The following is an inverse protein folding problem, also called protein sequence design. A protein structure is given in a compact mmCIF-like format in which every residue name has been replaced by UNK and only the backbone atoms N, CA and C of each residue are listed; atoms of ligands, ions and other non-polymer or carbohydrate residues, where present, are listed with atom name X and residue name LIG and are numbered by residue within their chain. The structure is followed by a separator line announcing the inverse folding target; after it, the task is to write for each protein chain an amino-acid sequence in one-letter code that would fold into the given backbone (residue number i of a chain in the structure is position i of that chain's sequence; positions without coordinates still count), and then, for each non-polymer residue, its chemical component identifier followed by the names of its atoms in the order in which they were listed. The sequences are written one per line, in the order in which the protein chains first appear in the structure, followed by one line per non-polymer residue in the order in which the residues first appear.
data_IF_289313048173
#
_entry.id   IF_289313048173
#
_cell.length_a   1.000
_cell.length_b   1.000
_cell.length_c   1.000
_cell.angle_alpha   90.00
_cell.angle_beta   90.00
_cell.angle_gamma   90.00
#
_symmetry.space_group_name_H-M   'P 1'
#
loop_
_entity.id
_entity.type
_entity.pdbx_description
1 polymer ?
#
# COMPACT_ATOMS: atom_id res chain seq x y z
N UNK A 1 5.89 -7.83 5.62
CA UNK A 1 4.88 -8.48 4.44
C UNK A 1 3.59 -7.85 3.76
N UNK A 2 2.79 -8.24 2.82
CA UNK A 2 1.61 -7.57 2.03
C UNK A 2 0.73 -8.40 3.27
N UNK A 3 -0.72 -8.26 3.24
CA UNK A 3 -1.78 -8.75 3.86
C UNK A 3 -2.22 -9.97 2.85
N UNK A 4 -2.27 -11.36 3.80
CA UNK A 4 -2.38 -12.45 2.50
C UNK A 4 -0.83 -13.54 2.57
N UNK A 5 0.25 -12.76 2.62
CA UNK A 5 1.71 -13.36 2.98
C UNK A 5 1.92 -13.60 4.47
N UNK A 6 3.03 -14.87 4.35
CA UNK A 6 3.30 -15.37 5.82
C UNK A 6 4.86 -14.84 6.44
N UNK A 7 4.99 -14.88 7.18
CA UNK A 7 6.16 -14.35 7.88
C UNK A 7 6.60 -15.42 8.62
N UNK A 8 7.98 -16.00 8.06
CA UNK A 8 8.62 -17.43 8.74
C UNK A 8 9.14 -16.14 10.26
N UNK A 9 9.42 -16.94 11.69
CA UNK A 9 9.61 -17.12 12.96
C UNK A 9 10.17 -17.94 13.35
N UNK A 10 11.32 -17.33 14.55
CA UNK A 10 12.01 -18.77 15.32
C UNK A 10 12.24 -17.98 16.21
N UNK A 11 11.40 -18.82 17.31
CA UNK A 11 11.79 -18.49 19.07
C UNK A 11 13.07 -19.56 19.26
N UNK A 12 14.00 -19.19 20.13
CA UNK A 12 14.84 -19.75 19.85
C UNK A 12 15.29 -19.38 21.50
N UNK A 13 15.08 -20.58 22.64
CA UNK A 13 15.73 -20.34 23.82
C UNK A 13 17.12 -20.89 24.37
N UNK A 14 17.37 -20.32 25.20
CA UNK A 14 18.84 -20.60 25.61
C UNK A 14 19.36 -20.22 27.26
N UNK A 15 20.13 -21.30 27.78
CA UNK A 15 20.06 -20.90 29.49
C UNK A 15 21.43 -19.87 29.31
N UNK A 16 21.39 -19.23 31.01
CA UNK A 16 22.09 -18.33 31.43
C UNK A 16 23.86 -18.56 30.43
N UNK A 17 24.10 -19.79 30.09
CA UNK A 17 25.37 -20.10 29.72
C UNK A 17 25.07 -19.72 28.19
N UNK A 18 23.99 -19.43 27.27
CA UNK A 18 24.02 -19.06 26.27
C UNK A 18 23.98 -20.55 25.22
N UNK A 19 23.45 -21.91 25.78
CA UNK A 19 23.17 -23.18 25.41
C UNK A 19 21.84 -23.28 24.76
N UNK A 20 21.18 -23.87 23.62
CA UNK A 20 19.76 -24.02 23.34
C UNK A 20 19.55 -25.27 24.49
N UNK A 21 18.06 -24.95 25.06
CA UNK A 21 17.48 -25.68 25.69
C UNK A 21 16.39 -26.37 25.31
N UNK A 22 16.17 -27.63 25.01
CA UNK A 22 15.47 -28.46 24.51
C UNK A 22 13.86 -28.60 25.15
N UNK A 23 13.25 -28.90 24.79
CA UNK A 23 11.91 -29.02 25.52
C UNK A 23 11.74 -27.61 26.23
N UNK A 24 11.85 -26.31 26.27
CA UNK A 24 11.52 -25.49 27.24
C UNK A 24 10.41 -24.41 26.91
N UNK A 25 9.60 -24.40 27.80
CA UNK A 25 8.08 -23.71 27.67
C UNK A 25 8.55 -22.58 27.45
N UNK A 26 7.62 -21.86 26.23
CA UNK A 26 7.15 -20.83 26.17
C UNK A 26 5.90 -19.72 25.59
N UNK A 27 5.58 -18.83 25.69
CA UNK A 27 4.78 -18.59 25.01
C UNK A 27 4.38 -17.54 23.82
N UNK A 28 3.62 -17.22 23.07
CA UNK A 28 3.71 -16.33 22.00
C UNK A 28 2.22 -15.38 22.05
N UNK A 29 2.44 -14.21 22.55
CA UNK A 29 1.11 -13.31 22.50
C UNK A 29 1.46 -12.13 21.20
N UNK A 30 0.45 -11.62 21.10
CA UNK A 30 0.36 -9.68 19.99
C UNK A 30 -0.11 -8.67 21.04
N UNK A 31 0.39 -7.32 20.66
CA UNK A 31 -0.24 -6.38 20.94
C UNK A 31 -1.16 -6.27 20.00
N UNK A 32 -1.73 -4.74 20.62
CA UNK A 32 -2.72 -3.95 19.58
C UNK A 32 -2.10 -4.19 17.83
N UNK A 33 -2.85 -3.81 17.18
CA UNK A 33 -2.70 -3.31 15.80
C UNK A 33 -2.57 -1.67 15.89
N UNK A 34 -1.58 -1.37 15.35
CA UNK A 34 -1.54 0.11 15.48
C UNK A 34 -1.37 0.28 13.73
N UNK A 35 -1.68 1.42 13.37
CA UNK A 35 -1.77 2.43 12.12
C UNK A 35 -0.74 2.96 12.21
N UNK A 36 -0.46 3.49 10.72
CA UNK A 36 0.88 4.42 10.57
C UNK A 36 0.40 5.70 11.33
N UNK A 37 -0.14 6.08 11.72
CA UNK A 37 -0.81 7.83 12.26
C UNK A 37 -0.62 7.29 14.06
N UNK A 38 -0.46 6.32 14.61
CA UNK A 38 -0.20 5.62 15.87
C UNK A 38 -1.61 5.33 16.67
N UNK A 39 -2.40 5.17 15.87
CA UNK A 39 -4.00 4.88 15.97
C UNK A 39 -4.36 3.46 16.43
N UNK A 40 -4.53 3.04 17.72
CA UNK A 40 -4.97 1.08 17.17
C UNK A 40 -6.49 1.10 17.33
N UNK A 41 -6.26 -0.07 16.32
CA UNK A 41 -7.62 -0.56 15.33
C UNK A 41 -7.23 -2.05 15.68
N UNK A 42 -8.54 -2.63 15.78
CA UNK A 42 -9.13 -3.70 16.03
C UNK A 42 -10.22 -4.05 14.89
N UNK A 43 -10.87 -3.34 14.22
CA UNK A 43 -11.90 -3.72 13.06
C UNK A 43 -11.30 -2.67 12.15
N UNK A 44 -12.10 -3.04 10.92
CA UNK A 44 -12.00 -1.65 9.80
C UNK A 44 -13.26 -2.12 9.01
N UNK A 45 -13.50 -1.45 8.15
CA UNK A 45 -14.82 -1.61 6.88
C UNK A 45 -15.10 -3.14 6.60
N UNK A 46 -16.28 -3.42 6.11
CA UNK A 46 -16.74 -4.48 5.40
C UNK A 46 -16.22 -5.88 6.18
N UNK A 47 -15.91 -5.59 7.93
CA UNK A 47 -15.73 -6.98 8.31
C UNK A 47 -14.50 -7.13 9.12
N UNK A 48 -13.37 -6.21 8.51
CA UNK A 48 -11.87 -6.53 8.38
C UNK A 48 -11.47 -6.59 9.56
N UNK A 49 -10.97 -7.46 10.22
CA UNK A 49 -10.57 -7.20 11.86
C UNK A 49 -8.67 -7.15 11.62
N UNK A 50 -7.79 -6.66 12.77
CA UNK A 50 -6.65 -6.94 12.86
C UNK A 50 -6.17 -8.21 13.02
N UNK A 51 -6.84 -9.40 13.25
CA UNK A 51 -6.54 -10.96 13.87
C UNK A 51 -5.22 -11.06 13.13
N UNK A 52 -4.41 -12.06 13.59
CA UNK A 52 -3.63 -13.08 13.28
C UNK A 52 -3.28 -14.12 13.08
N UNK A 53 -2.97 -14.98 12.52
CA UNK A 53 -2.98 -16.60 12.52
C UNK A 53 -1.31 -17.03 12.51
N UNK A 54 -1.30 -17.61 13.64
CA UNK A 54 -0.02 -18.19 14.06
C UNK A 54 -0.02 -19.72 13.30
N UNK A 55 0.59 -20.20 12.88
CA UNK A 55 1.03 -21.64 12.55
C UNK A 55 1.96 -22.08 12.73
N UNK A 56 2.51 -23.25 14.32
CA UNK A 56 3.64 -23.84 14.43
C UNK A 56 4.23 -24.29 13.67
N UNK A 57 5.16 -24.74 13.21
CA UNK A 57 5.78 -25.98 11.73
C UNK A 57 6.42 -27.12 12.75
N UNK A 58 7.38 -26.51 13.81
CA UNK A 58 8.01 -27.64 14.74
C UNK A 58 7.68 -26.93 15.98
N UNK A 59 7.64 -28.63 16.50
CA UNK A 59 7.42 -29.40 16.24
C UNK A 59 6.56 -30.27 16.09
N UNK A 60 4.75 -29.69 16.00
CA UNK A 60 4.20 -30.06 15.70
C UNK A 60 3.44 -29.30 14.70
N UNK A 61 2.43 -29.67 13.86
CA UNK A 61 2.01 -28.09 12.87
C UNK A 61 0.26 -28.07 13.39
N UNK A 62 -0.02 -27.12 13.96
CA UNK A 62 -0.82 -26.30 15.04
C UNK A 62 -1.23 -24.92 14.47
N UNK A 63 -2.31 -24.71 13.83
CA UNK A 63 -2.86 -23.11 13.63
C UNK A 63 -3.54 -22.47 14.89
N UNK A 64 -2.87 -21.56 15.51
CA UNK A 64 -3.71 -20.40 16.46
C UNK A 64 -4.18 -19.25 16.10
N UNK A 65 -5.85 -18.57 16.08
CA UNK A 65 -5.78 -17.55 16.18
C UNK A 65 -5.57 -16.55 16.96
N UNK A 66 -4.72 -15.46 16.90
CA UNK A 66 -4.57 -14.35 17.68
C UNK A 66 -5.33 -13.18 17.10
N UNK A 67 -6.53 -13.41 18.02
CA UNK A 67 -7.51 -12.05 18.06
C UNK A 67 -7.45 -11.12 18.13
N UNK A 68 -6.52 -11.13 19.28
CA UNK A 68 -6.76 -9.90 20.28
C UNK A 68 -5.58 -9.68 21.19
N UNK A 69 -5.15 -9.61 22.14
CA UNK A 69 -3.89 -8.63 22.87
C UNK A 69 -4.15 -10.00 24.06
N UNK A 70 -5.32 -10.38 24.39
CA UNK A 70 -5.09 -11.93 25.49
C UNK A 70 -5.17 -12.66 25.07
N UNK A 71 -5.12 -13.51 23.63
CA UNK A 71 -4.80 -14.52 23.28
C UNK A 71 -3.43 -15.06 23.23
N UNK A 72 -3.08 -16.21 23.93
CA UNK A 72 -1.26 -16.51 23.84
C UNK A 72 -1.46 -17.73 23.56
N UNK A 73 -0.68 -18.47 22.72
CA UNK A 73 0.10 -19.15 22.15
C UNK A 73 0.72 -20.06 23.23
N UNK A 74 0.73 -21.18 23.51
CA UNK A 74 1.56 -22.43 24.65
C UNK A 74 2.50 -22.84 23.58
N UNK A 75 3.74 -23.33 23.77
CA UNK A 75 4.97 -24.21 23.19
C UNK A 75 5.48 -24.44 23.66
N UNK A 76 6.20 -25.34 23.38
CA UNK A 76 8.00 -25.86 23.50
C UNK A 76 8.72 -25.91 22.66
N UNK A 77 10.01 -25.89 22.95
CA UNK A 77 10.97 -25.85 21.99
C UNK A 77 11.80 -27.11 21.46
N UNK A 78 12.15 -27.41 20.10
CA UNK A 78 12.23 -28.90 19.83
C UNK A 78 13.45 -29.32 20.57
N UNK A 79 14.46 -29.67 20.26
CA UNK A 79 15.91 -31.05 20.22
C UNK A 79 16.72 -29.87 20.57
N UNK A 80 16.72 -28.93 19.34
CA UNK A 80 17.75 -27.64 18.74
C UNK A 80 17.72 -26.91 19.69
N UNK A 81 16.41 -26.69 20.71
CA UNK A 81 16.36 -25.26 21.38
C UNK A 81 15.97 -24.47 20.81
N UNK A 82 15.03 -24.92 19.65
CA UNK A 82 13.79 -23.53 18.94
C UNK A 82 12.31 -24.19 18.62
N UNK A 83 12.05 -23.58 18.19
CA UNK A 83 10.93 -23.95 17.29
C UNK A 83 10.39 -22.35 16.45
N UNK A 84 9.84 -23.02 15.16
CA UNK A 84 9.44 -22.16 14.39
C UNK A 84 7.89 -21.95 13.58
N UNK A 85 7.88 -21.06 13.04
CA UNK A 85 6.51 -20.46 13.27
C UNK A 85 6.10 -19.88 11.94
N UNK A 86 4.98 -19.75 10.83
CA UNK A 86 4.77 -18.74 10.22
C UNK A 86 3.36 -17.83 10.78
N UNK A 87 4.00 -16.82 10.40
CA UNK A 87 2.81 -15.68 10.87
C UNK A 87 2.26 -15.17 9.56
N UNK A 88 0.59 -14.97 9.46
CA UNK A 88 0.04 -14.59 9.13
C UNK A 88 -1.25 -13.61 8.77
N UNK A 89 -1.85 -12.73 8.22
CA UNK A 89 -2.94 -12.04 8.43
C UNK A 89 -3.61 -12.22 6.83
N UNK A 90 -4.91 -12.68 6.89
CA UNK A 90 -5.37 -13.20 5.27
C UNK A 90 -5.79 -11.78 5.36
N UNK A 91 -6.71 -11.12 6.55
CA UNK A 91 -7.27 -9.99 6.05
C UNK A 91 -7.12 -8.75 7.02
N UNK A 92 -6.66 -7.39 6.38
CA UNK A 92 -6.17 -6.18 7.25
C UNK A 92 -6.11 -5.16 7.11
N UNK A 93 -5.80 -4.05 7.81
CA UNK A 93 -6.20 -2.96 7.49
C UNK A 93 -4.79 -2.03 6.99
N UNK A 94 -3.80 -2.82 7.28
CA UNK A 94 -1.98 -2.23 7.23
C UNK A 94 -1.68 -1.46 8.83
N UNK A 95 -1.44 -2.55 9.49
CA UNK A 95 -1.36 -2.33 10.51
C UNK A 95 0.06 -2.82 11.29
N UNK A 96 0.60 -2.45 12.21
CA UNK A 96 1.60 -2.85 12.84
C UNK A 96 1.46 -3.13 14.20
N UNK A 97 1.87 -4.04 14.66
CA UNK A 97 1.46 -5.54 15.87
C UNK A 97 2.80 -5.68 16.30
N UNK A 98 2.85 -5.88 17.58
CA UNK A 98 3.77 -6.42 18.22
C UNK A 98 4.28 -7.55 18.75
N UNK A 99 4.60 -8.65 17.85
CA UNK A 99 4.60 -10.22 18.55
C UNK A 99 5.90 -10.10 19.63
N UNK A 100 5.26 -11.06 20.63
CA UNK A 100 6.01 -10.97 21.91
C UNK A 100 6.10 -12.63 22.54
N UNK A 101 7.73 -13.40 22.36
CA UNK A 101 7.63 -14.46 23.11
C UNK A 101 7.98 -14.08 24.24
N UNK A 102 7.98 -15.42 25.16
CA UNK A 102 8.04 -15.10 26.79
C UNK A 102 8.76 -16.67 27.08
N UNK A 103 9.64 -16.84 27.95
CA UNK A 103 9.91 -17.83 28.66
C UNK A 103 8.91 -18.55 29.46
N UNK A 104 8.31 -19.85 29.90
CA UNK A 104 6.88 -20.39 30.68
C UNK A 104 7.33 -20.18 32.08
N UNK A 105 8.60 -20.24 32.49
CA UNK A 105 9.62 -20.86 33.67
C UNK A 105 9.96 -19.74 34.53
N UNK A 106 10.12 -18.40 33.43
CA UNK A 106 10.61 -17.46 33.66
C UNK A 106 9.91 -15.76 32.92
N UNK A 107 8.82 -15.70 32.81
CA UNK A 107 7.81 -14.69 32.04
C UNK A 107 8.20 -13.20 32.37
N UNK A 108 9.40 -13.03 32.84
CA UNK A 108 10.32 -11.66 32.80
C UNK A 108 11.32 -11.56 31.82
N UNK A 109 11.99 -12.77 31.63
CA UNK A 109 12.52 -13.49 29.69
C UNK A 109 12.02 -13.18 28.70
N UNK A 110 11.91 -11.80 27.99
CA UNK A 110 11.04 -12.03 26.71
C UNK A 110 11.93 -11.50 25.57
N UNK A 111 11.27 -11.88 24.87
CA UNK A 111 11.49 -10.53 23.36
C UNK A 111 10.44 -10.35 22.32
N UNK A 112 10.78 -9.31 21.78
CA UNK A 112 9.89 -9.09 21.18
C UNK A 112 9.96 -8.17 19.33
N UNK A 113 9.09 -8.36 18.76
CA UNK A 113 9.55 -8.20 17.43
C UNK A 113 8.38 -7.37 16.94
N UNK A 114 8.45 -6.19 15.99
CA UNK A 114 7.30 -5.75 15.61
C UNK A 114 7.18 -6.31 13.63
N UNK A 115 5.48 -6.22 13.64
CA UNK A 115 5.29 -7.20 12.34
C UNK A 115 4.37 -6.25 11.33
N UNK A 116 4.48 -6.04 10.17
CA UNK A 116 3.62 -5.42 9.33
C UNK A 116 2.86 -5.91 8.32
N UNK A 117 1.97 -6.32 7.95
CA UNK A 117 0.84 -6.84 6.76
C UNK A 117 0.18 -5.31 6.61
N UNK A 118 0.87 -4.87 5.65
CA UNK A 118 0.84 -3.70 4.46
C UNK A 118 -0.67 -4.02 3.64
N UNK A 119 -0.98 -2.96 3.25
CA UNK A 119 -2.52 -3.27 2.71
C UNK A 119 -2.35 -2.19 1.10
N UNK A 120 -2.68 -2.80 -0.05
CA UNK A 120 -2.71 -2.13 -1.46
C UNK A 120 -2.96 -0.98 -1.70
N UNK A 121 -4.38 -0.51 -0.74
CA UNK A 121 -4.69 0.82 -0.67
C UNK A 121 -4.52 1.96 0.39
N UNK A 122 -3.46 1.84 0.89
CA UNK A 122 -2.54 2.68 1.04
C UNK A 122 -0.93 2.88 0.52
N UNK A 123 -0.55 4.01 0.40
CA UNK A 123 0.71 3.83 -0.23
C UNK A 123 2.15 3.64 0.85
N UNK A 124 2.93 3.26 0.01
CA UNK A 124 4.57 3.20 1.43
C UNK A 124 4.39 4.91 1.50
N UNK A 125 3.62 5.81 2.07
CA UNK A 125 4.49 7.05 2.13
C UNK A 125 4.55 7.43 4.20
N UNK A 126 5.19 8.00 4.50
CA UNK A 126 5.40 8.49 5.97
C UNK A 126 3.96 9.74 6.12
N UNK A 127 3.80 9.91 5.80
CA UNK A 127 2.13 10.36 5.09
C UNK A 127 0.69 10.42 5.33
N UNK A 128 1.16 8.63 5.06
CA UNK A 128 -0.31 7.60 5.17
C UNK A 128 -0.58 7.10 5.71
N UNK A 129 -2.27 7.52 6.36
CA UNK A 129 -2.64 6.81 7.26
C UNK A 129 -2.30 5.34 7.93
N UNK A 130 -2.38 4.48 7.33
CA UNK A 130 -2.00 2.99 7.39
C UNK A 130 -0.62 2.47 6.41
N UNK A 131 -0.35 1.96 6.80
CA UNK A 131 0.84 0.90 6.40
C UNK A 131 0.56 0.30 5.43
N UNK A 132 1.17 0.85 3.83
CA UNK A 132 0.74 0.31 2.41
C UNK A 132 1.97 0.30 1.54
N UNK A 133 1.38 -0.62 0.43
CA UNK A 133 2.60 -0.87 -0.16
C UNK A 133 1.56 -0.83 -2.26
N UNK A 134 0.97 0.26 -1.40
CA UNK A 134 0.30 0.72 -3.33
C UNK A 134 1.24 0.89 -3.90
N UNK A 135 1.25 0.46 -5.41
CA UNK A 135 2.16 0.82 -6.37
C UNK A 135 2.46 2.52 -6.42
N UNK A 136 3.67 2.88 -6.58
CA UNK A 136 4.16 4.37 -7.11
C UNK A 136 3.36 4.67 -8.29
N UNK A 137 3.59 3.68 -9.68
CA UNK A 137 3.34 3.78 -10.78
C UNK A 137 2.40 2.77 -11.49
N UNK A 138 1.59 3.24 -12.31
CA UNK A 138 1.14 2.43 -13.59
C UNK A 138 1.47 2.55 -15.05
N UNK A 139 1.75 1.40 -15.84
CA UNK A 139 2.01 1.43 -16.95
C UNK A 139 0.96 0.97 -17.84
N UNK A 140 0.47 1.62 -19.31
CA UNK A 140 -0.50 1.72 -19.42
C UNK A 140 -0.11 0.41 -21.20
N UNK A 141 -1.02 -0.03 -21.80
CA UNK A 141 -0.86 -1.22 -22.67
C UNK A 141 0.11 -0.09 -23.98
N UNK A 142 -0.16 1.48 -24.05
CA UNK A 142 -0.15 2.49 -24.82
C UNK A 142 1.94 2.96 -24.52
N UNK A 143 2.44 2.55 -23.07
CA UNK A 143 3.89 2.43 -22.33
C UNK A 143 3.66 4.03 -21.63
N UNK A 144 2.44 4.60 -21.69
CA UNK A 144 2.16 5.87 -20.88
C UNK A 144 1.75 5.01 -19.35
N UNK A 145 3.27 6.27 -18.87
CA UNK A 145 2.81 5.98 -17.32
C UNK A 145 2.68 6.93 -16.31
N UNK A 146 1.65 6.53 -15.08
CA UNK A 146 1.43 7.41 -14.64
C UNK A 146 1.97 7.38 -13.34
N UNK A 147 1.99 8.14 -12.20
CA UNK A 147 2.34 8.16 -10.89
C UNK A 147 1.00 8.23 -10.50
N UNK A 148 1.49 7.45 -8.78
CA UNK A 148 -0.27 7.01 -8.25
C UNK A 148 -0.86 8.82 -7.59
N UNK A 149 -2.03 8.98 -7.39
CA UNK A 149 -2.26 10.18 -6.75
C UNK A 149 -2.11 10.31 -5.58
N UNK A 150 -2.18 11.25 -5.38
CA UNK A 150 -1.31 12.07 -4.63
C UNK A 150 -2.38 12.11 -3.18
N UNK A 151 -1.49 11.68 -1.91
CA UNK A 151 -2.31 12.01 -0.59
C UNK A 151 -2.55 13.87 -0.18
N UNK A 152 -3.46 14.08 0.81
CA UNK A 152 -3.84 15.39 0.75
C UNK A 152 -2.58 16.12 1.23
N UNK A 153 -1.67 15.28 2.25
CA UNK A 153 -0.48 15.99 2.78
C UNK A 153 0.73 15.60 1.49
N UNK A 154 0.55 15.18 0.16
CA UNK A 154 1.70 15.00 -0.08
C UNK A 154 1.86 16.22 -1.30
N UNK A 155 0.33 16.70 -1.81
CA UNK A 155 -0.01 18.34 -2.04
C UNK A 155 0.27 19.20 -1.69
N UNK A 156 0.55 20.47 -2.93
CA UNK A 156 0.51 22.45 -2.33
C UNK A 156 -0.70 21.99 -1.56
N UNK A 157 -0.79 23.22 -0.81
CA UNK A 157 -1.87 23.57 0.54
C UNK A 157 -2.86 24.85 -0.68
N UNK A 158 -4.03 24.21 0.00
CA UNK A 158 -4.61 25.41 -1.54
C UNK A 158 -5.99 24.42 -2.38
N UNK A 159 -5.08 23.12 -2.03
CA UNK A 159 -6.44 22.31 -2.50
C UNK A 159 -7.20 21.68 -1.66
N UNK A 160 -8.75 21.18 -2.60
CA UNK A 160 -9.37 20.16 -1.63
C UNK A 160 -8.85 18.51 -1.43
N UNK A 161 -9.91 17.89 -0.22
CA UNK A 161 -9.46 16.56 -0.10
C UNK A 161 -10.61 16.07 -0.01
N UNK A 162 -10.50 14.28 -0.24
CA UNK A 162 -11.19 13.61 -0.45
C UNK A 162 -11.43 11.89 0.58
N UNK A 163 -11.88 11.66 1.05
CA UNK A 163 -11.66 10.57 1.94
C UNK A 163 -12.11 9.10 1.36
N UNK A 164 -11.34 8.09 1.08
CA UNK A 164 -11.41 6.66 0.31
C UNK A 164 -10.28 5.52 0.46
N UNK A 165 -10.71 4.24 1.26
CA UNK A 165 -9.81 3.50 1.86
C UNK A 165 -8.85 3.92 2.82
N UNK A 166 -9.60 5.00 4.03
CA UNK A 166 -9.39 4.85 5.15
C UNK A 166 -7.80 6.19 4.79
N UNK A 167 -7.85 6.29 3.28
CA UNK A 167 -6.97 7.56 3.18
C UNK A 167 -7.54 8.96 2.70
N UNK A 168 -6.36 10.12 2.76
CA UNK A 168 -7.29 11.06 2.57
C UNK A 168 -6.04 12.17 1.25
N UNK A 169 -6.88 11.74 0.24
CA UNK A 169 -6.99 11.97 -1.26
C UNK A 169 -6.62 13.46 -1.76
N UNK A 170 -6.02 14.27 -2.57
CA UNK A 170 -6.03 15.28 -2.80
C UNK A 170 -7.05 15.66 -4.19
N UNK A 171 -7.76 16.49 -4.35
CA UNK A 171 -8.22 16.78 -5.02
C UNK A 171 -8.27 18.34 -5.80
N UNK A 172 -8.08 18.52 -6.64
CA UNK A 172 -7.88 19.91 -7.46
C UNK A 172 -9.11 20.44 -8.37
N UNK A 173 -9.19 21.71 -8.13
CA UNK A 173 -10.01 22.66 -9.14
C UNK A 173 -9.45 22.85 -10.67
N UNK A 174 -10.32 22.77 -11.71
CA UNK A 174 -9.39 23.19 -12.98
C UNK A 174 -8.85 24.48 -12.66
N UNK A 175 -8.77 25.76 -12.44
CA UNK A 175 -8.44 26.96 -11.86
C UNK A 175 -7.04 26.52 -11.22
N UNK A 176 -6.37 25.73 -10.23
CA UNK A 176 -5.62 25.35 -9.83
C UNK A 176 -4.53 24.79 -10.59
N UNK A 177 -5.04 23.62 -11.46
CA UNK A 177 -4.35 22.82 -12.54
C UNK A 177 -3.49 23.85 -13.45
N UNK A 178 -4.16 24.78 -13.33
CA UNK A 178 -3.68 25.90 -14.70
C UNK A 178 -2.50 26.75 -14.47
N UNK A 179 -2.30 26.69 -12.93
CA UNK A 179 -1.18 27.39 -12.52
C UNK A 179 0.09 26.44 -11.70
N UNK A 180 1.05 27.00 -12.63
CA UNK A 180 2.79 25.94 -12.04
C UNK A 180 2.95 26.15 -10.39
N UNK A 181 2.89 25.05 -9.78
CA UNK A 181 3.24 24.41 -8.57
C UNK A 181 1.88 24.43 -7.95
N UNK A 182 0.40 24.84 -8.33
CA UNK A 182 -0.50 24.50 -7.40
C UNK A 182 -1.31 23.26 -6.93
N UNK A 183 -0.51 22.24 -7.80
CA UNK A 183 -1.00 21.26 -7.27
C UNK A 183 -0.32 19.60 -7.08
N UNK A 184 1.28 20.13 -8.04
CA UNK A 184 2.14 19.13 -7.72
C UNK A 184 1.89 18.16 -8.57
N UNK A 185 0.74 18.71 -9.77
CA UNK A 185 0.93 17.87 -11.05
C UNK A 185 1.25 19.38 -12.15
N UNK A 186 2.60 19.63 -12.60
CA UNK A 186 2.55 20.73 -13.78
C UNK A 186 1.85 20.61 -14.74
N UNK A 187 1.94 21.06 -15.80
CA UNK A 187 1.15 21.24 -17.33
C UNK A 187 1.47 20.28 -17.51
N UNK A 188 3.13 19.97 -18.12
CA UNK A 188 3.89 19.17 -18.76
C UNK A 188 3.67 17.81 -18.22
N UNK A 189 3.28 17.41 -17.12
CA UNK A 189 2.33 15.83 -16.29
C UNK A 189 1.45 15.94 -16.51
N UNK A 190 0.40 16.63 -16.21
CA UNK A 190 -1.16 16.48 -16.71
C UNK A 190 -1.27 15.57 -17.60
N UNK A 191 -2.30 14.16 -17.77
CA UNK A 191 -2.51 13.57 -18.46
C UNK A 191 -3.48 13.98 -19.89
N UNK A 192 -3.69 13.44 -20.65
CA UNK A 192 -4.67 14.12 -22.25
C UNK A 192 -5.35 13.03 -21.67
N UNK A 193 -6.80 13.27 -22.44
CA UNK A 193 -8.22 12.41 -21.83
C UNK A 193 -8.24 11.45 -22.58
N UNK A 194 -7.41 10.92 -23.80
CA UNK A 194 -6.94 9.73 -24.50
C UNK A 194 -6.16 9.06 -23.62
N UNK A 195 -5.20 9.23 -23.24
CA UNK A 195 -4.56 8.75 -21.86
C UNK A 195 -5.23 8.25 -20.82
N UNK A 196 -6.12 9.01 -20.05
CA UNK A 196 -6.67 8.18 -19.01
C UNK A 196 -7.77 7.41 -19.76
N UNK A 197 -8.33 7.76 -20.84
CA UNK A 197 -9.17 6.89 -21.33
C UNK A 197 -8.70 5.24 -21.62
N UNK A 198 -7.25 5.22 -21.95
CA UNK A 198 -6.60 3.76 -22.22
C UNK A 198 -6.23 3.58 -20.97
N UNK A 199 -5.89 4.08 -20.07
CA UNK A 199 -5.57 4.02 -18.54
C UNK A 199 -6.81 3.51 -17.73
N UNK A 200 -8.53 3.79 -18.53
CA UNK A 200 -9.28 3.33 -17.95
C UNK A 200 -9.50 2.18 -19.00
N UNK A 201 -9.45 2.05 -19.97
CA UNK A 201 -9.64 0.57 -20.25
C UNK A 201 -8.76 -0.12 -20.47
N UNK A 202 -7.68 -0.65 -19.92
CA UNK A 202 -6.74 -1.29 -19.57
C UNK A 202 -6.77 -1.92 -18.23
N UNK A 203 -7.71 -1.22 -17.33
CA UNK A 203 -8.14 -1.49 -15.85
C UNK A 203 -9.91 -1.29 -15.95
N UNK A 204 -10.65 -1.64 -16.58
CA UNK A 204 -11.57 -1.40 -16.35
C UNK A 204 -12.77 -1.84 -15.37
N UNK A 205 -13.77 -1.13 -14.82
CA UNK A 205 -14.84 -1.82 -13.43
C UNK A 205 -13.87 -1.85 -12.60
N UNK A 206 -13.79 -0.83 -12.33
CA UNK A 206 -12.82 -0.47 -11.12
C UNK A 206 -11.16 -0.90 -10.52
N UNK A 207 -11.03 -1.97 -11.88
CA UNK A 207 -9.63 -2.56 -11.25
C UNK A 207 -8.01 -2.52 -10.72
N UNK A 208 -8.52 -0.49 -10.99
CA UNK A 208 -7.80 0.37 -10.69
C UNK A 208 -7.35 0.13 -9.43
N UNK A 209 -8.66 -0.11 -8.87
CA UNK A 209 -8.85 -0.30 -6.93
C UNK A 209 -8.30 -1.06 -6.93
N UNK A 210 -8.70 -2.21 -7.37
CA UNK A 210 -8.28 -3.35 -6.53
C UNK A 210 -6.77 -4.16 -7.29
N UNK A 211 -6.29 -3.65 -8.28
CA UNK A 211 -5.04 -4.14 -9.40
C UNK A 211 -4.02 -3.34 -8.24
N UNK A 212 -4.10 -1.94 -8.56
CA UNK A 212 -3.22 -0.82 -7.74
C UNK A 212 -3.73 -0.35 -6.79
N UNK A 213 -4.91 -0.49 -5.75
CA UNK A 213 -5.16 0.15 -4.62
C UNK A 213 -5.74 1.51 -4.60
N UNK A 214 -5.60 1.92 -5.98
CA UNK A 214 -5.85 3.79 -6.35
C UNK A 214 -7.64 3.64 -5.88
N UNK A 215 -7.30 5.20 -5.05
CA UNK A 215 -8.84 5.47 -4.75
C UNK A 215 -10.01 6.08 -5.76
N UNK A 216 -10.13 5.11 -7.04
CA UNK A 216 -11.55 5.31 -7.71
C UNK A 216 -13.05 4.90 -7.00
N UNK A 217 -12.76 4.55 -6.13
CA UNK A 217 -13.82 4.36 -5.36
C UNK A 217 -15.26 5.34 -5.37
N UNK A 218 -16.18 5.61 -5.89
CA UNK A 218 -17.48 6.36 -5.21
C UNK A 218 -17.99 6.53 -7.07
N UNK A 219 -19.64 7.29 -7.15
CA UNK A 219 -20.21 7.61 -8.28
C UNK A 219 -19.79 9.03 -9.20
N UNK A 220 -19.79 9.72 -8.35
CA UNK A 220 -19.22 11.11 -8.25
C UNK A 220 -17.65 11.56 -8.44
N UNK A 221 -16.66 10.30 -8.68
CA UNK A 221 -15.40 10.53 -8.61
C UNK A 221 -14.31 10.03 -9.65
N UNK A 222 -14.87 11.99 -10.52
CA UNK A 222 -13.91 11.99 -11.58
C UNK A 222 -12.61 12.54 -11.49
N UNK A 223 -11.93 12.43 -12.83
CA UNK A 223 -10.42 12.88 -12.88
C UNK A 223 -10.19 13.25 -14.24
N UNK A 224 -8.98 14.52 -13.87
CA UNK A 224 -9.20 15.29 -15.02
C UNK A 224 -8.12 14.85 -15.77
N UNK A 225 -8.41 15.55 -17.31
CA UNK A 225 -7.58 16.12 -17.93
C UNK A 225 -7.15 17.30 -18.03
N UNK A 226 -5.94 17.48 -18.98
CA UNK A 226 -5.76 18.42 -19.48
C UNK A 226 -5.63 19.29 -20.50
N UNK A 227 -6.31 18.03 -21.26
CA UNK A 227 -6.77 19.12 -23.08
C UNK A 227 -8.56 19.46 -22.50
N UNK A 228 -8.63 20.12 -23.56
CA UNK A 228 -10.49 20.29 -23.25
C UNK A 228 -11.05 19.65 -24.83
N UNK A 229 -12.59 19.48 -24.23
CA UNK A 229 -13.25 19.03 -25.37
C UNK A 229 -12.93 19.34 -26.61
N UNK A 230 -12.88 18.84 -27.91
CA UNK A 230 -12.70 19.49 -28.99
C UNK A 230 -13.91 20.06 -29.39
N UNK A 231 -14.79 19.26 -29.55
CA UNK A 231 -15.99 19.74 -29.65
C UNK A 231 -17.19 21.01 -28.90
N UNK A 232 -16.61 20.60 -27.49
CA UNK A 232 -17.31 21.96 -26.91
C UNK A 232 -16.58 22.82 -26.02
N UNK A 233 -15.22 22.54 -26.44
CA UNK A 233 -14.06 24.07 -25.73
C UNK A 233 -14.31 23.94 -24.26
N UNK A 234 -14.78 22.76 -23.39
CA UNK A 234 -14.89 22.55 -22.12
C UNK A 234 -13.74 21.57 -21.46
N UNK A 235 -13.48 21.77 -20.20
CA UNK A 235 -12.81 20.81 -19.59
C UNK A 235 -13.33 19.24 -19.29
N UNK A 236 -12.38 18.48 -19.49
CA UNK A 236 -12.79 17.05 -19.81
C UNK A 236 -12.50 16.38 -18.25
N UNK A 237 -13.34 15.59 -18.08
CA UNK A 237 -13.06 14.47 -16.57
C UNK A 237 -13.35 12.72 -17.28
N UNK A 238 -12.84 12.33 -16.63
CA UNK A 238 -13.17 10.66 -17.24
C UNK A 238 -13.89 9.96 -15.53
N UNK A 239 -14.53 8.86 -15.39
CA UNK A 239 -14.90 8.47 -14.05
C UNK A 239 -13.64 7.21 -14.25
N UNK A 240 -13.12 6.71 -13.45
CA UNK A 240 -11.90 5.87 -13.73
C UNK A 240 -12.59 4.03 -13.23
N UNK A 241 -13.89 4.07 -12.95
CA UNK A 241 -14.63 3.13 -12.35
C UNK A 241 -15.73 2.69 -14.11
N UNK A 242 -16.21 3.34 -14.20
CA UNK A 242 -17.24 3.17 -15.57
C UNK A 242 -16.48 3.76 -16.40
N UNK A 243 -15.82 4.42 -17.17
CA UNK A 243 -15.28 5.37 -18.05
C UNK A 243 -16.29 6.28 -19.05
N UNK A 244 -16.89 6.70 -17.61
CA UNK A 244 -17.72 7.90 -17.89
C UNK A 244 -17.13 9.57 -18.37
N UNK A 245 -17.04 10.13 -19.48
CA UNK A 245 -17.08 11.39 -19.73
C UNK A 245 -17.76 12.25 -18.95
N UNK A 246 -17.03 13.28 -18.32
CA UNK A 246 -17.93 14.44 -17.91
C UNK A 246 -17.56 15.50 -18.23
N UNK A 247 -17.52 17.01 -19.09
CA UNK A 247 -17.72 17.96 -19.23
C UNK A 247 -18.03 19.00 -18.44
N UNK A 248 -16.97 19.81 -18.12
CA UNK A 248 -17.67 21.05 -17.02
C UNK A 248 -16.94 22.44 -17.67
N UNK A 249 -17.24 23.44 -17.74
CA UNK A 249 -17.22 24.72 -17.54
C UNK A 249 -17.15 25.58 -16.18
N UNK A 250 -16.80 24.52 -15.28
CA UNK A 250 -16.71 25.32 -14.06
C UNK A 250 -15.38 25.68 -13.84
N UNK A 251 -14.23 26.48 -12.91
CA UNK A 251 -13.38 26.63 -12.38
C UNK A 251 -13.04 25.82 -11.04
N UNK A 252 -14.23 26.11 -10.38
CA UNK A 252 -14.16 25.85 -8.96
C UNK A 252 -14.34 24.04 -8.35
N UNK A 253 -15.24 23.42 -9.16
CA UNK A 253 -15.73 21.93 -9.36
C UNK A 253 -14.23 21.38 -8.38
N UNK A 254 -14.15 20.70 -7.69
CA UNK A 254 -13.01 19.82 -7.03
C UNK A 254 -13.40 18.50 -7.85
N UNK A 255 -12.74 17.69 -8.54
CA UNK A 255 -11.90 16.50 -8.87
C UNK A 255 -10.54 15.72 -8.78
N UNK A 256 -10.91 14.79 -8.91
CA UNK A 256 -9.49 14.37 -8.77
C UNK A 256 -8.22 14.65 -9.94
N UNK A 257 -6.95 14.45 -9.51
CA UNK A 257 -5.85 14.43 -10.12
C UNK A 257 -4.89 13.44 -10.05
N UNK A 258 -4.14 12.75 -11.51
CA UNK A 258 -3.10 11.81 -11.22
C UNK A 258 -2.23 12.33 -12.73
N UNK A 259 -0.90 12.41 -12.20
CA UNK A 259 0.14 12.61 -13.05
C UNK A 259 1.37 12.10 -14.23
N UNK A 260 1.36 11.83 -15.59
CA UNK A 260 1.88 11.39 -15.64
C UNK A 260 3.73 11.09 -14.83
N UNK A 261 4.37 10.18 -15.12
CA UNK A 261 5.72 10.06 -14.13
C UNK A 261 6.60 10.35 -14.65
N UNK A 262 7.03 11.31 -15.69
CA UNK A 262 7.66 11.95 -16.53
C UNK A 262 6.92 12.84 -17.14
N UNK A 263 7.74 13.93 -17.68
CA UNK A 263 7.21 15.12 -18.15
C UNK A 263 7.32 15.09 -19.58
N UNK A 264 6.01 15.64 -20.33
CA UNK A 264 5.80 15.64 -21.98
C UNK A 264 7.19 16.55 -22.73
N UNK A 265 7.99 15.87 -22.75
CA UNK A 265 8.78 16.67 -23.52
C UNK A 265 10.45 15.63 -23.27
N UNK A 266 10.65 14.90 -22.18
CA UNK A 266 11.82 13.98 -22.00
C UNK A 266 12.54 12.77 -22.76
N UNK A 267 11.67 12.96 -24.15
CA UNK A 267 12.45 11.75 -24.78
C UNK A 267 13.83 12.20 -24.81
N UNK A 268 14.92 11.24 -24.22
CA UNK A 268 16.16 10.45 -23.99
C UNK A 268 16.03 9.65 -25.34
N UNK A 269 16.76 9.92 -26.51
CA UNK A 269 17.51 8.94 -27.17
C UNK A 269 18.53 8.12 -26.85
N UNK A 270 18.80 6.87 -25.97
CA UNK A 270 19.97 6.22 -25.88
C UNK A 270 20.56 5.76 -26.72
N UNK A 271 21.40 5.75 -27.53
CA UNK A 271 22.56 5.17 -28.04
C UNK A 271 23.79 4.12 -27.56
N UNK A 272 23.56 2.96 -27.47
CA UNK A 272 24.50 1.83 -26.55
C UNK A 272 25.21 1.15 -27.93
N UNK A 273 26.21 1.83 -27.84
CA UNK A 273 27.66 0.92 -28.88
C UNK A 273 27.75 -0.55 -27.87
N UNK A 274 27.46 -1.74 -28.36
CA UNK A 274 27.73 -2.66 -27.95
C UNK A 274 29.30 -3.34 -27.88
N UNK A 275 29.86 -3.50 -27.11
CA UNK A 275 31.19 -3.91 -26.91
C UNK A 275 31.96 -4.81 -27.89
N UNK A 276 33.13 -4.18 -29.10
CA UNK A 276 33.46 -5.32 -29.99
C UNK A 276 34.32 -6.12 -28.94
N UNK A 277 34.43 -7.25 -29.12
CA UNK A 277 35.18 -8.40 -28.52
C UNK A 277 36.66 -8.30 -29.76
N UNK A 278 37.55 -7.44 -28.76
CA UNK A 278 38.89 -7.72 -29.30
C UNK A 278 39.65 -9.03 -29.78
N UNK A 279 39.34 -9.73 -30.80
CA UNK A 279 40.01 -11.00 -30.79
C UNK A 279 41.40 -11.01 -30.33
N UNK A 280 41.77 -11.80 -29.35
CA UNK A 280 43.25 -11.80 -29.35
C UNK A 280 44.25 -12.90 -30.37
N UNK A 281 45.23 -12.52 -30.77
CA UNK A 281 46.17 -13.29 -31.39
C UNK A 281 47.24 -13.37 -30.30
#
# INVERSE_FOLDING_TARGET
MKTGEEIPMTVTIKDESGIPMANAPFTISRGYGVNRSGETKESGTSGTTDDLTLQALTPTVTPTVLANDADVYHGLTGANGSATFSLRQDTGMGLKTAISAKMGDYPGLSASLNVIFSVITSPDSAKAQYWGHMTETVTTSTGVTFHRPFLAAEAPSGNDSYKVNNEVWSSVNAKNMQIAGATGCDKDKQPLFSELQTLYNDNSNGALGTKYGWPVGGSDNYWWASDADPETSTFQTINLINGDKHDSTSMSIYFRQVCLDQARGDGAVIFTVGRLAWFRF
#
